data_IF_123289790486
#
_entry.id   IF_123289790486
#
_cell.length_a   1.000
_cell.length_b   1.000
_cell.length_c   1.000
_cell.angle_alpha   90.00
_cell.angle_beta   90.00
_cell.angle_gamma   90.00
#
_symmetry.space_group_name_H-M   'P 1'
#
loop_
_entity.id
_entity.type
_entity.pdbx_description
1 polymer ?
2 non-polymer ?
3 water ?
#
# COMPACT_ATOMS: atom_id res chain seq x y z
N UNK A 1 -19.59 -26.40 7.71
CA UNK A 1 -18.95 -25.12 8.11
C UNK A 1 -17.57 -24.99 7.47
N UNK A 2 -16.93 -23.86 7.69
CA UNK A 2 -15.60 -23.58 7.13
C UNK A 2 -14.57 -24.69 7.37
N UNK A 3 -13.71 -24.90 6.39
CA UNK A 3 -12.66 -25.91 6.47
C UNK A 3 -11.31 -25.20 6.62
N UNK A 4 -11.28 -23.92 6.25
CA UNK A 4 -10.07 -23.11 6.34
C UNK A 4 -9.61 -23.03 7.79
N UNK A 5 -8.30 -22.80 8.00
CA UNK A 5 -7.76 -22.70 9.35
C UNK A 5 -8.20 -21.41 10.03
N UNK A 6 -8.44 -21.48 11.33
CA UNK A 6 -8.88 -20.32 12.11
C UNK A 6 -8.12 -19.05 11.77
N UNK A 7 -6.78 -19.09 11.79
CA UNK A 7 -5.99 -17.90 11.47
C UNK A 7 -6.37 -17.25 10.15
N UNK A 8 -6.61 -18.07 9.13
CA UNK A 8 -6.99 -17.55 7.82
C UNK A 8 -8.39 -16.95 7.86
N UNK A 9 -9.29 -17.62 8.56
CA UNK A 9 -10.67 -17.14 8.69
C UNK A 9 -10.70 -15.75 9.32
N UNK A 10 -9.84 -15.53 10.31
CA UNK A 10 -9.78 -14.24 10.98
C UNK A 10 -9.32 -13.17 10.00
N UNK A 11 -8.38 -13.52 9.14
CA UNK A 11 -7.86 -12.60 8.14
C UNK A 11 -9.01 -12.16 7.23
N UNK A 12 -9.84 -13.11 6.85
CA UNK A 12 -10.97 -12.86 5.98
C UNK A 12 -12.03 -11.98 6.65
N UNK A 13 -11.95 -11.85 7.97
CA UNK A 13 -12.92 -11.06 8.71
C UNK A 13 -12.55 -9.58 8.81
N UNK A 14 -11.25 -9.28 8.86
CA UNK A 14 -10.81 -7.89 8.98
C UNK A 14 -10.75 -7.18 7.63
N UNK A 15 -10.37 -7.90 6.58
CA UNK A 15 -10.28 -7.30 5.25
C UNK A 15 -11.65 -7.00 4.67
N UNK A 16 -12.68 -7.63 5.23
CA UNK A 16 -14.05 -7.42 4.78
C UNK A 16 -14.92 -6.81 5.87
N UNK A 17 -14.29 -6.10 6.80
CA UNK A 17 -15.02 -5.46 7.90
C UNK A 17 -15.58 -4.12 7.46
N UNK A 18 -16.89 -3.97 7.58
CA UNK A 18 -17.57 -2.74 7.20
C UNK A 18 -17.24 -1.59 8.15
N UNK A 19 -17.18 -1.88 9.44
CA UNK A 19 -16.87 -0.86 10.44
C UNK A 19 -15.51 -0.24 10.10
N UNK A 20 -14.57 -1.07 9.68
CA UNK A 20 -13.24 -0.60 9.32
C UNK A 20 -13.34 0.38 8.16
N UNK A 21 -14.27 0.09 7.24
CA UNK A 21 -14.48 0.95 6.09
C UNK A 21 -15.06 2.29 6.51
N UNK A 22 -16.15 2.24 7.26
CA UNK A 22 -16.80 3.44 7.75
C UNK A 22 -15.83 4.28 8.59
N UNK A 23 -15.17 3.62 9.52
CA UNK A 23 -14.21 4.29 10.40
C UNK A 23 -13.16 4.98 9.54
N UNK A 24 -12.77 4.33 8.45
CA UNK A 24 -11.77 4.87 7.53
C UNK A 24 -12.28 6.16 6.89
N UNK A 25 -13.55 6.17 6.51
CA UNK A 25 -14.14 7.35 5.88
C UNK A 25 -14.43 8.45 6.88
N UNK A 26 -14.81 8.06 8.10
CA UNK A 26 -15.11 9.03 9.15
C UNK A 26 -13.87 9.85 9.49
N UNK A 27 -12.70 9.24 9.39
CA UNK A 27 -11.45 9.92 9.68
C UNK A 27 -11.27 11.09 8.70
N UNK A 28 -11.87 10.95 7.52
CA UNK A 28 -11.78 11.98 6.50
C UNK A 28 -12.96 12.94 6.60
N UNK A 29 -13.64 12.94 7.73
CA UNK A 29 -14.79 13.81 7.95
C UNK A 29 -15.86 13.63 6.87
N UNK A 30 -15.83 12.49 6.19
CA UNK A 30 -16.79 12.21 5.14
C UNK A 30 -18.16 11.87 5.71
N UNK A 31 -19.08 12.84 5.66
CA UNK A 31 -20.43 12.63 6.18
C UNK A 31 -21.05 11.38 5.57
N UNK A 32 -21.10 10.32 6.36
CA UNK A 32 -21.65 9.04 5.90
C UNK A 32 -23.13 9.14 5.52
N UNK A 33 -23.74 10.28 5.82
CA UNK A 33 -25.15 10.49 5.49
C UNK A 33 -25.35 11.01 4.07
N UNK A 34 -24.25 11.35 3.42
CA UNK A 34 -24.30 11.84 2.04
C UNK A 34 -23.50 10.92 1.14
N UNK A 35 -22.69 10.06 1.74
CA UNK A 35 -21.85 9.14 0.99
C UNK A 35 -21.69 7.76 1.61
N UNK A 36 -22.79 7.00 1.73
CA UNK A 36 -22.73 5.66 2.31
C UNK A 36 -21.80 4.77 1.47
N UNK A 37 -21.42 3.62 2.01
CA UNK A 37 -20.53 2.72 1.28
C UNK A 37 -21.18 2.29 -0.04
N UNK A 38 -22.50 2.21 -0.05
CA UNK A 38 -23.21 1.81 -1.25
C UNK A 38 -23.41 2.99 -2.19
N UNK A 39 -22.83 4.13 -1.83
CA UNK A 39 -22.95 5.34 -2.64
C UNK A 39 -21.63 5.57 -3.36
N UNK A 40 -20.59 4.88 -2.90
CA UNK A 40 -19.25 5.01 -3.50
C UNK A 40 -19.23 4.47 -4.93
N UNK A 41 -18.48 5.13 -5.80
CA UNK A 41 -18.37 4.74 -7.20
C UNK A 41 -17.00 5.08 -7.77
N UNK A 42 -16.52 4.23 -8.68
CA UNK A 42 -15.22 4.44 -9.31
C UNK A 42 -15.27 5.62 -10.28
N UNK A 43 -16.44 5.86 -10.86
CA UNK A 43 -16.61 6.96 -11.79
C UNK A 43 -16.58 8.27 -11.02
N UNK A 44 -17.08 8.24 -9.80
CA UNK A 44 -17.11 9.42 -8.93
C UNK A 44 -15.70 9.78 -8.46
N UNK A 45 -14.92 8.75 -8.13
CA UNK A 45 -13.56 8.95 -7.67
C UNK A 45 -12.65 9.54 -8.75
N UNK A 46 -12.77 9.01 -9.97
CA UNK A 46 -11.95 9.51 -11.07
C UNK A 46 -12.24 10.99 -11.27
N UNK A 47 -13.53 11.34 -11.28
CA UNK A 47 -13.94 12.73 -11.45
C UNK A 47 -13.28 13.58 -10.37
N UNK A 48 -13.02 12.98 -9.22
CA UNK A 48 -12.38 13.69 -8.12
C UNK A 48 -10.90 13.85 -8.42
N UNK A 49 -10.27 12.77 -8.88
CA UNK A 49 -8.85 12.81 -9.22
C UNK A 49 -8.58 13.96 -10.19
N UNK A 50 -9.42 14.07 -11.20
CA UNK A 50 -9.28 15.12 -12.20
C UNK A 50 -9.29 16.50 -11.55
N UNK A 51 -10.20 16.69 -10.60
CA UNK A 51 -10.29 17.97 -9.90
C UNK A 51 -9.00 18.25 -9.16
N UNK A 52 -8.58 17.31 -8.32
CA UNK A 52 -7.34 17.47 -7.57
C UNK A 52 -6.21 17.78 -8.52
N UNK A 53 -6.23 17.13 -9.69
CA UNK A 53 -5.21 17.36 -10.71
C UNK A 53 -5.29 18.79 -11.19
N UNK A 54 -6.50 19.26 -11.46
CA UNK A 54 -6.72 20.63 -11.91
C UNK A 54 -6.28 21.61 -10.82
N UNK A 55 -6.38 21.16 -9.57
CA UNK A 55 -5.99 21.98 -8.42
C UNK A 55 -4.48 22.16 -8.40
N UNK A 56 -3.77 21.03 -8.42
CA UNK A 56 -2.30 21.05 -8.41
C UNK A 56 -1.80 21.93 -9.54
N UNK A 57 -2.33 21.71 -10.74
CA UNK A 57 -1.95 22.48 -11.92
C UNK A 57 -2.16 23.97 -11.67
N UNK A 58 -3.26 24.28 -11.00
CA UNK A 58 -3.60 25.67 -10.69
C UNK A 58 -2.56 26.27 -9.75
N UNK A 59 -2.25 25.55 -8.68
CA UNK A 59 -1.27 26.01 -7.70
C UNK A 59 0.07 26.26 -8.35
N UNK A 60 0.45 25.40 -9.30
CA UNK A 60 1.72 25.52 -10.00
C UNK A 60 1.72 26.70 -10.97
N UNK A 61 0.55 27.29 -11.18
CA UNK A 61 0.42 28.42 -12.10
C UNK A 61 0.16 29.71 -11.33
N UNK A 62 -0.65 29.61 -10.28
CA UNK A 62 -0.98 30.77 -9.49
C UNK A 62 -2.32 31.35 -9.88
N UNK A 63 -3.35 30.50 -9.86
CA UNK A 63 -4.70 30.90 -10.22
C UNK A 63 -5.16 32.15 -9.46
N UNK A 64 -4.50 32.42 -8.34
CA UNK A 64 -4.83 33.57 -7.52
C UNK A 64 -6.28 33.57 -7.05
N UNK A 65 -6.57 32.76 -6.03
CA UNK A 65 -7.91 32.66 -5.47
C UNK A 65 -8.99 32.46 -6.55
N UNK A 66 -10.23 32.68 -6.16
CA UNK A 66 -11.37 32.55 -7.07
C UNK A 66 -11.38 31.20 -7.76
N UNK A 67 -10.67 31.10 -8.89
CA UNK A 67 -10.60 29.86 -9.65
C UNK A 67 -10.30 28.68 -8.74
N UNK A 68 -9.41 28.89 -7.78
CA UNK A 68 -9.06 27.83 -6.83
C UNK A 68 -10.19 27.64 -5.83
N UNK A 69 -10.81 28.75 -5.44
CA UNK A 69 -11.92 28.71 -4.49
C UNK A 69 -13.03 27.82 -5.04
N UNK A 70 -13.49 28.13 -6.25
CA UNK A 70 -14.56 27.37 -6.89
C UNK A 70 -14.09 25.96 -7.23
N UNK A 71 -12.83 25.83 -7.60
CA UNK A 71 -12.27 24.52 -7.95
C UNK A 71 -12.21 23.66 -6.69
N UNK A 72 -12.11 24.32 -5.54
CA UNK A 72 -12.05 23.64 -4.26
C UNK A 72 -13.44 23.14 -3.87
N UNK A 73 -14.45 23.98 -4.06
CA UNK A 73 -15.83 23.61 -3.74
C UNK A 73 -16.29 22.50 -4.67
N UNK A 74 -15.77 22.50 -5.89
CA UNK A 74 -16.13 21.48 -6.88
C UNK A 74 -15.71 20.10 -6.38
N UNK A 75 -14.81 20.07 -5.41
CA UNK A 75 -14.32 18.82 -4.85
C UNK A 75 -15.23 18.37 -3.70
N UNK A 76 -15.42 19.24 -2.72
CA UNK A 76 -16.24 18.93 -1.57
C UNK A 76 -17.70 18.70 -1.94
N UNK A 77 -18.05 19.02 -3.18
CA UNK A 77 -19.42 18.82 -3.65
C UNK A 77 -19.51 17.40 -4.19
N UNK A 78 -18.39 16.93 -4.74
CA UNK A 78 -18.31 15.59 -5.30
C UNK A 78 -17.99 14.58 -4.20
N UNK A 79 -17.27 15.05 -3.18
CA UNK A 79 -16.91 14.20 -2.05
C UNK A 79 -17.40 14.87 -0.76
N UNK A 80 -18.64 14.58 -0.37
CA UNK A 80 -19.34 15.08 0.82
C UNK A 80 -18.56 15.00 2.13
N UNK A 81 -18.26 16.16 2.69
CA UNK A 81 -17.54 16.26 3.96
C UNK A 81 -18.43 16.95 4.98
N UNK A 82 -17.99 16.96 6.23
CA UNK A 82 -18.75 17.61 7.30
C UNK A 82 -17.77 18.26 8.27
N UNK A 83 -17.30 19.45 7.91
CA UNK A 83 -16.36 20.18 8.74
C UNK A 83 -17.07 20.92 9.85
N UNK A 84 -18.38 20.74 9.94
CA UNK A 84 -19.15 21.41 10.96
C UNK A 84 -19.21 22.91 10.72
N UNK A 85 -18.18 23.62 11.18
CA UNK A 85 -18.11 25.06 11.02
C UNK A 85 -16.66 25.53 11.02
N UNK A 86 -16.35 26.44 10.09
CA UNK A 86 -15.01 27.00 9.95
C UNK A 86 -14.85 27.61 8.57
N UNK A 87 -14.36 26.79 7.64
CA UNK A 87 -14.12 27.19 6.26
C UNK A 87 -13.51 25.99 5.54
N UNK A 88 -14.33 25.27 4.77
CA UNK A 88 -13.87 24.09 4.02
C UNK A 88 -12.45 24.26 3.48
N UNK A 89 -11.51 23.49 4.03
CA UNK A 89 -10.09 23.50 3.66
C UNK A 89 -9.82 23.74 2.18
N UNK A 90 -9.35 24.95 1.87
CA UNK A 90 -9.04 25.30 0.49
C UNK A 90 -7.79 24.56 0.01
N UNK A 91 -7.92 23.88 -1.11
CA UNK A 91 -6.80 23.13 -1.68
C UNK A 91 -5.94 24.10 -2.48
N UNK A 92 -5.16 24.91 -1.77
CA UNK A 92 -4.29 25.90 -2.41
C UNK A 92 -2.82 25.62 -2.17
N UNK A 93 -2.44 24.35 -2.16
CA UNK A 93 -1.05 23.97 -1.95
C UNK A 93 -0.86 22.48 -2.21
N UNK A 94 0.37 22.09 -2.54
CA UNK A 94 0.68 20.69 -2.83
C UNK A 94 0.32 19.77 -1.67
N UNK A 95 0.64 20.19 -0.46
CA UNK A 95 0.36 19.39 0.73
C UNK A 95 -1.10 19.00 0.87
N UNK A 96 -1.99 19.95 0.61
CA UNK A 96 -3.43 19.70 0.70
C UNK A 96 -3.89 18.73 -0.39
N UNK A 97 -3.31 18.87 -1.57
CA UNK A 97 -3.65 18.01 -2.70
C UNK A 97 -3.17 16.58 -2.47
N UNK A 98 -1.99 16.44 -1.88
CA UNK A 98 -1.43 15.12 -1.61
C UNK A 98 -2.31 14.36 -0.63
N UNK A 99 -2.72 15.04 0.43
CA UNK A 99 -3.57 14.42 1.44
C UNK A 99 -4.86 13.93 0.79
N UNK A 100 -5.48 14.80 0.01
CA UNK A 100 -6.73 14.45 -0.68
C UNK A 100 -6.50 13.33 -1.69
N UNK A 101 -5.37 13.38 -2.37
CA UNK A 101 -5.04 12.36 -3.36
C UNK A 101 -4.88 11.02 -2.69
N UNK A 102 -4.46 11.05 -1.43
CA UNK A 102 -4.27 9.83 -0.66
C UNK A 102 -5.61 9.25 -0.19
N UNK A 103 -6.57 10.12 0.05
CA UNK A 103 -7.90 9.70 0.49
C UNK A 103 -8.65 8.92 -0.58
N UNK A 104 -8.54 9.38 -1.83
CA UNK A 104 -9.21 8.73 -2.93
C UNK A 104 -8.71 7.30 -3.13
N UNK A 105 -7.40 7.12 -3.00
CA UNK A 105 -6.79 5.81 -3.16
C UNK A 105 -7.44 4.78 -2.23
N UNK A 106 -7.55 5.15 -0.96
CA UNK A 106 -8.14 4.27 0.04
C UNK A 106 -9.64 4.10 -0.22
N UNK A 107 -10.33 5.21 -0.49
CA UNK A 107 -11.76 5.18 -0.76
C UNK A 107 -12.06 4.32 -1.98
N UNK A 108 -11.09 4.19 -2.88
CA UNK A 108 -11.27 3.40 -4.09
C UNK A 108 -11.21 1.92 -3.72
N UNK A 109 -10.24 1.55 -2.88
CA UNK A 109 -10.10 0.18 -2.45
C UNK A 109 -11.31 -0.24 -1.61
N UNK A 110 -11.84 0.71 -0.86
CA UNK A 110 -13.01 0.45 -0.03
C UNK A 110 -14.22 0.20 -0.92
N UNK A 111 -14.29 0.95 -2.01
CA UNK A 111 -15.38 0.81 -2.97
C UNK A 111 -15.30 -0.57 -3.60
N UNK A 112 -14.09 -1.01 -3.93
CA UNK A 112 -13.86 -2.30 -4.53
C UNK A 112 -14.23 -3.40 -3.54
N UNK A 113 -13.80 -3.22 -2.30
CA UNK A 113 -14.08 -4.19 -1.24
C UNK A 113 -15.57 -4.30 -0.97
N UNK A 114 -16.24 -3.15 -0.88
CA UNK A 114 -17.67 -3.14 -0.60
C UNK A 114 -18.43 -3.83 -1.73
N UNK A 115 -17.84 -3.85 -2.92
CA UNK A 115 -18.46 -4.51 -4.07
C UNK A 115 -18.33 -6.01 -3.95
N UNK A 116 -17.10 -6.50 -3.85
CA UNK A 116 -16.85 -7.93 -3.71
C UNK A 116 -17.69 -8.50 -2.58
N UNK A 117 -17.54 -7.92 -1.39
CA UNK A 117 -18.28 -8.36 -0.21
C UNK A 117 -19.74 -8.65 -0.52
N UNK A 118 -20.30 -7.89 -1.45
CA UNK A 118 -21.69 -8.08 -1.86
C UNK A 118 -21.77 -8.58 -3.30
N UNK A 119 -21.26 -9.78 -3.54
CA UNK A 119 -21.28 -10.35 -4.88
C UNK A 119 -22.65 -10.85 -5.28
N UNK A 120 -22.76 -12.15 -5.50
CA UNK A 120 -24.04 -12.73 -5.89
C UNK A 120 -24.40 -13.96 -5.09
N UNK A 121 -23.72 -14.16 -3.97
CA UNK A 121 -23.98 -15.30 -3.11
C UNK A 121 -24.43 -14.86 -1.72
N UNK A 122 -25.71 -14.50 -1.62
CA UNK A 122 -26.27 -14.05 -0.35
C UNK A 122 -27.03 -15.19 0.33
N UNK A 123 -26.86 -16.40 -0.21
CA UNK A 123 -27.54 -17.57 0.33
C UNK A 123 -26.87 -18.02 1.64
N UNK A 124 -27.13 -19.27 2.02
CA UNK A 124 -26.55 -19.82 3.24
C UNK A 124 -25.95 -21.19 3.02
N UNK A 125 -25.94 -21.65 1.76
CA UNK A 125 -25.38 -22.94 1.43
C UNK A 125 -23.94 -22.98 1.93
N UNK A 126 -23.24 -21.86 1.77
CA UNK A 126 -21.85 -21.73 2.21
C UNK A 126 -21.74 -20.56 3.18
N UNK A 127 -20.94 -20.72 4.22
CA UNK A 127 -20.76 -19.66 5.21
C UNK A 127 -20.01 -18.50 4.58
N UNK A 128 -20.21 -17.28 5.11
CA UNK A 128 -19.55 -16.07 4.62
C UNK A 128 -18.03 -16.20 4.50
N UNK A 129 -17.43 -16.87 5.48
CA UNK A 129 -15.99 -17.07 5.49
C UNK A 129 -15.47 -17.72 4.22
N UNK A 130 -15.95 -18.93 3.93
CA UNK A 130 -15.53 -19.65 2.73
C UNK A 130 -15.96 -18.97 1.45
N UNK A 131 -17.01 -18.16 1.52
CA UNK A 131 -17.50 -17.46 0.34
C UNK A 131 -16.57 -16.31 -0.02
N UNK A 132 -16.38 -15.38 0.93
CA UNK A 132 -15.51 -14.23 0.70
C UNK A 132 -14.09 -14.64 0.31
N UNK A 133 -13.65 -15.82 0.77
CA UNK A 133 -12.32 -16.32 0.45
C UNK A 133 -12.18 -16.50 -1.06
N UNK A 134 -13.29 -16.82 -1.71
CA UNK A 134 -13.30 -17.02 -3.15
C UNK A 134 -13.12 -15.71 -3.90
N UNK A 135 -13.89 -14.70 -3.49
CA UNK A 135 -13.84 -13.38 -4.12
C UNK A 135 -12.42 -12.81 -4.19
N UNK A 136 -11.56 -13.24 -3.27
CA UNK A 136 -10.18 -12.77 -3.25
C UNK A 136 -9.37 -13.31 -4.42
N UNK A 137 -9.68 -14.54 -4.84
CA UNK A 137 -8.97 -15.17 -5.93
C UNK A 137 -7.48 -15.28 -5.60
N UNK A 138 -7.20 -15.70 -4.37
CA UNK A 138 -5.82 -15.86 -3.90
C UNK A 138 -5.74 -16.98 -2.88
N UNK A 139 -5.11 -18.10 -3.27
CA UNK A 139 -4.96 -19.22 -2.36
C UNK A 139 -4.13 -18.78 -1.16
N UNK A 140 -4.62 -19.07 0.04
CA UNK A 140 -3.91 -18.65 1.25
C UNK A 140 -3.60 -19.81 2.19
N UNK A 141 -2.33 -19.92 2.56
CA UNK A 141 -1.88 -20.96 3.48
C UNK A 141 -1.17 -20.32 4.67
N UNK A 142 -1.24 -20.97 5.83
CA UNK A 142 -0.61 -20.46 7.02
C UNK A 142 0.79 -21.05 7.16
N UNK A 143 1.77 -20.21 7.46
CA UNK A 143 3.14 -20.66 7.63
C UNK A 143 3.40 -20.99 9.10
N UNK A 144 3.77 -22.24 9.37
CA UNK A 144 4.04 -22.69 10.73
C UNK A 144 4.93 -21.72 11.49
N UNK A 145 4.70 -21.62 12.80
CA UNK A 145 5.46 -20.73 13.66
C UNK A 145 6.94 -21.08 13.76
N UNK A 146 7.27 -22.36 13.63
CA UNK A 146 8.65 -22.80 13.70
C UNK A 146 9.09 -23.52 12.42
N UNK A 147 9.46 -22.73 11.42
CA UNK A 147 9.92 -23.27 10.14
C UNK A 147 10.96 -22.34 9.52
N UNK A 148 11.66 -22.83 8.51
CA UNK A 148 12.69 -22.03 7.85
C UNK A 148 12.15 -20.68 7.41
N UNK A 149 11.14 -20.69 6.55
CA UNK A 149 10.54 -19.45 6.05
C UNK A 149 10.20 -18.52 7.21
N UNK A 150 9.34 -19.01 8.10
CA UNK A 150 8.91 -18.23 9.26
C UNK A 150 10.11 -17.56 9.93
N UNK A 151 11.12 -18.35 10.25
CA UNK A 151 12.32 -17.83 10.90
C UNK A 151 12.98 -16.74 10.07
N UNK A 152 13.14 -17.00 8.77
CA UNK A 152 13.75 -16.03 7.88
C UNK A 152 12.97 -14.71 7.89
N UNK A 153 11.67 -14.81 7.64
CA UNK A 153 10.80 -13.64 7.61
C UNK A 153 10.78 -12.90 8.94
N UNK A 154 10.47 -13.62 10.02
CA UNK A 154 10.41 -13.01 11.34
C UNK A 154 11.75 -12.36 11.69
N UNK A 155 12.83 -12.98 11.23
CA UNK A 155 14.17 -12.45 11.49
C UNK A 155 14.37 -11.23 10.61
N UNK A 156 13.64 -11.19 9.50
CA UNK A 156 13.71 -10.10 8.54
C UNK A 156 12.88 -8.93 9.07
N UNK A 157 11.98 -9.22 10.00
CA UNK A 157 11.13 -8.21 10.60
C UNK A 157 11.79 -7.60 11.82
N UNK A 158 12.63 -8.40 12.48
CA UNK A 158 13.35 -7.96 13.67
C UNK A 158 14.52 -7.04 13.34
N UNK A 159 15.43 -7.53 12.49
CA UNK A 159 16.60 -6.75 12.10
C UNK A 159 16.27 -5.39 11.49
N UNK A 160 15.47 -5.39 10.44
CA UNK A 160 15.09 -4.16 9.77
C UNK A 160 14.23 -3.23 10.63
N UNK A 161 14.10 -3.59 11.91
CA UNK A 161 13.31 -2.78 12.84
C UNK A 161 14.27 -2.01 13.74
N UNK A 162 14.74 -0.88 13.25
CA UNK A 162 15.68 -0.03 13.99
C UNK A 162 15.10 0.52 15.29
N UNK A 163 15.75 1.56 15.81
CA UNK A 163 15.31 2.19 17.05
C UNK A 163 14.83 3.62 16.82
N UNK A 164 15.12 4.16 15.63
CA UNK A 164 14.71 5.52 15.30
C UNK A 164 13.18 5.60 15.30
N UNK A 165 12.55 4.94 14.33
CA UNK A 165 11.10 4.93 14.23
C UNK A 165 10.59 3.80 15.12
N UNK A 166 11.22 3.64 16.28
CA UNK A 166 10.84 2.60 17.23
C UNK A 166 9.83 3.11 18.24
N UNK A 167 8.85 3.86 17.78
CA UNK A 167 7.81 4.38 18.65
C UNK A 167 6.83 3.22 18.88
N UNK A 168 7.25 2.04 18.44
CA UNK A 168 6.44 0.83 18.57
C UNK A 168 7.31 -0.40 18.33
N UNK A 169 6.75 -1.58 18.61
CA UNK A 169 7.46 -2.84 18.41
C UNK A 169 6.61 -3.81 17.62
N UNK A 170 7.22 -4.46 16.63
CA UNK A 170 6.49 -5.42 15.79
C UNK A 170 6.51 -6.83 16.36
N UNK A 171 5.42 -7.56 16.11
CA UNK A 171 5.28 -8.93 16.58
C UNK A 171 4.51 -9.73 15.55
N UNK A 172 5.22 -10.59 14.82
CA UNK A 172 4.60 -11.41 13.80
C UNK A 172 3.60 -12.41 14.37
N UNK A 173 2.33 -12.03 14.37
CA UNK A 173 1.27 -12.89 14.90
C UNK A 173 1.00 -14.04 13.93
N UNK A 174 0.73 -13.69 12.68
CA UNK A 174 0.45 -14.68 11.65
C UNK A 174 1.26 -14.41 10.39
N UNK A 175 1.59 -15.48 9.67
CA UNK A 175 2.35 -15.39 8.43
C UNK A 175 1.68 -16.26 7.37
N UNK A 176 1.27 -15.63 6.27
CA UNK A 176 0.59 -16.34 5.21
C UNK A 176 1.40 -16.42 3.92
N UNK A 177 1.25 -17.54 3.21
CA UNK A 177 1.95 -17.78 1.95
C UNK A 177 0.93 -17.61 0.81
N UNK A 178 0.59 -16.37 0.52
CA UNK A 178 -0.37 -16.06 -0.53
C UNK A 178 0.21 -16.20 -1.93
N UNK A 179 -0.67 -16.05 -2.92
CA UNK A 179 -0.31 -16.13 -4.33
C UNK A 179 -1.55 -15.92 -5.19
N UNK A 180 -1.81 -14.67 -5.56
CA UNK A 180 -2.97 -14.34 -6.36
C UNK A 180 -3.05 -15.16 -7.64
N UNK A 181 -4.25 -15.27 -8.20
CA UNK A 181 -4.46 -16.04 -9.42
C UNK A 181 -3.97 -15.28 -10.65
N UNK A 182 -2.90 -15.77 -11.26
CA UNK A 182 -2.36 -15.13 -12.45
C UNK A 182 -0.99 -14.49 -12.27
N UNK A 183 -0.69 -14.03 -11.06
CA UNK A 183 0.60 -13.41 -10.80
C UNK A 183 1.76 -14.36 -11.01
N UNK A 184 1.45 -15.62 -11.32
CA UNK A 184 2.48 -16.62 -11.55
C UNK A 184 2.92 -16.56 -13.01
N UNK A 185 1.96 -16.68 -13.92
CA UNK A 185 2.23 -16.64 -15.35
C UNK A 185 2.66 -15.25 -15.78
N UNK A 186 2.03 -14.24 -15.21
CA UNK A 186 2.32 -12.84 -15.54
C UNK A 186 3.73 -12.45 -15.08
N UNK A 187 4.23 -13.13 -14.06
CA UNK A 187 5.55 -12.83 -13.51
C UNK A 187 6.62 -13.76 -14.08
N UNK A 188 6.21 -14.84 -14.71
CA UNK A 188 7.15 -15.80 -15.28
C UNK A 188 8.14 -15.16 -16.25
N UNK A 189 7.64 -14.38 -17.22
CA UNK A 189 8.53 -13.72 -18.19
C UNK A 189 9.61 -12.88 -17.51
N UNK A 190 9.18 -11.92 -16.70
CA UNK A 190 10.09 -11.04 -15.99
C UNK A 190 10.93 -11.78 -14.96
N UNK A 191 10.54 -13.01 -14.66
CA UNK A 191 11.27 -13.83 -13.70
C UNK A 191 12.71 -14.01 -14.21
N UNK A 192 12.84 -14.00 -15.53
CA UNK A 192 14.15 -14.14 -16.16
C UNK A 192 14.84 -12.79 -16.26
N UNK A 193 15.05 -12.17 -15.11
CA UNK A 193 15.70 -10.86 -15.02
C UNK A 193 16.45 -10.77 -13.69
N UNK A 194 17.78 -10.71 -13.78
CA UNK A 194 18.62 -10.63 -12.59
C UNK A 194 18.15 -9.56 -11.61
N UNK A 195 18.69 -9.61 -10.40
CA UNK A 195 18.36 -8.66 -9.34
C UNK A 195 16.90 -8.75 -8.93
N UNK A 196 16.55 -9.84 -8.26
CA UNK A 196 15.19 -10.08 -7.78
C UNK A 196 15.19 -10.03 -6.26
N UNK A 197 14.60 -8.98 -5.70
CA UNK A 197 14.55 -8.80 -4.26
C UNK A 197 13.21 -9.20 -3.64
N UNK A 198 13.23 -9.38 -2.33
CA UNK A 198 12.03 -9.73 -1.57
C UNK A 198 11.78 -8.54 -0.65
N UNK A 199 11.16 -7.50 -1.22
CA UNK A 199 10.88 -6.26 -0.49
C UNK A 199 9.56 -6.22 0.26
N UNK A 200 9.42 -5.20 1.10
CA UNK A 200 8.21 -5.00 1.90
C UNK A 200 7.23 -4.06 1.21
N UNK A 201 5.98 -4.10 1.67
CA UNK A 201 4.94 -3.23 1.12
C UNK A 201 3.80 -3.10 2.12
N UNK A 202 3.59 -1.89 2.63
CA UNK A 202 2.53 -1.67 3.59
C UNK A 202 1.41 -0.80 3.06
N UNK A 203 0.20 -1.07 3.52
CA UNK A 203 -0.97 -0.30 3.09
C UNK A 203 -2.09 -0.45 4.10
N UNK A 204 -2.99 0.53 4.12
CA UNK A 204 -4.13 0.52 5.03
C UNK A 204 -4.81 -0.85 4.94
N UNK A 205 -5.29 -1.36 6.07
CA UNK A 205 -5.95 -2.66 6.09
C UNK A 205 -7.16 -2.69 5.17
N UNK A 206 -7.88 -1.58 5.10
CA UNK A 206 -9.06 -1.48 4.25
C UNK A 206 -8.74 -1.50 2.76
N UNK A 207 -7.50 -1.83 2.41
CA UNK A 207 -7.09 -1.88 1.01
C UNK A 207 -6.67 -3.27 0.55
N UNK A 208 -6.32 -4.14 1.48
CA UNK A 208 -5.90 -5.49 1.13
C UNK A 208 -6.98 -6.29 0.41
N UNK A 209 -8.23 -5.92 0.63
CA UNK A 209 -9.34 -6.61 -0.02
C UNK A 209 -9.18 -6.38 -1.52
N UNK A 210 -8.85 -5.15 -1.89
CA UNK A 210 -8.66 -4.80 -3.28
C UNK A 210 -7.30 -5.24 -3.79
N UNK A 211 -6.32 -5.31 -2.90
CA UNK A 211 -4.97 -5.72 -3.25
C UNK A 211 -4.94 -7.16 -3.75
N UNK A 212 -5.45 -8.08 -2.94
CA UNK A 212 -5.46 -9.49 -3.30
C UNK A 212 -6.39 -9.71 -4.49
N UNK A 213 -7.45 -8.92 -4.57
CA UNK A 213 -8.43 -9.03 -5.64
C UNK A 213 -7.93 -8.46 -6.97
N UNK A 214 -7.43 -7.23 -6.93
CA UNK A 214 -6.94 -6.56 -8.13
C UNK A 214 -5.43 -6.77 -8.32
N UNK A 215 -4.68 -6.63 -7.23
CA UNK A 215 -3.23 -6.78 -7.32
C UNK A 215 -2.59 -5.41 -7.37
N UNK A 216 -1.44 -5.25 -6.75
CA UNK A 216 -0.74 -3.96 -6.75
C UNK A 216 -0.83 -3.29 -8.12
N UNK A 217 -1.60 -2.21 -8.19
CA UNK A 217 -1.80 -1.49 -9.44
C UNK A 217 -1.04 -0.17 -9.48
N UNK A 218 -1.03 0.45 -10.65
CA UNK A 218 -0.34 1.71 -10.85
C UNK A 218 -1.35 2.84 -11.05
N UNK A 219 -1.26 3.87 -10.22
CA UNK A 219 -2.16 5.02 -10.28
C UNK A 219 -2.47 5.44 -11.71
N UNK A 220 -3.75 5.72 -11.99
CA UNK A 220 -4.21 6.14 -13.32
C UNK A 220 -3.77 7.56 -13.64
N UNK A 221 -3.88 7.96 -14.92
CA UNK A 221 -3.48 9.30 -15.37
C UNK A 221 -4.32 10.43 -14.75
N UNK A 222 -5.60 10.17 -14.50
CA UNK A 222 -6.47 11.17 -13.92
C UNK A 222 -5.92 11.59 -12.55
N UNK A 223 -5.15 10.69 -11.94
CA UNK A 223 -4.56 10.94 -10.63
C UNK A 223 -3.39 11.91 -10.68
N UNK A 224 -3.30 12.80 -9.68
CA UNK A 224 -2.25 13.81 -9.55
C UNK A 224 -0.87 13.16 -9.41
N UNK A 225 0.10 13.67 -10.17
CA UNK A 225 1.46 13.13 -10.12
C UNK A 225 2.10 13.53 -8.80
N UNK A 226 1.49 14.50 -8.12
CA UNK A 226 1.99 14.98 -6.84
C UNK A 226 1.92 13.88 -5.79
N UNK A 227 2.76 13.98 -4.77
CA UNK A 227 2.76 12.97 -3.73
C UNK A 227 3.79 11.89 -3.98
N UNK A 228 3.83 11.39 -5.21
CA UNK A 228 4.78 10.35 -5.58
C UNK A 228 6.14 11.00 -5.83
N UNK A 229 7.19 10.42 -5.28
CA UNK A 229 8.53 10.96 -5.44
C UNK A 229 9.19 10.46 -6.72
N UNK A 230 8.65 9.38 -7.28
CA UNK A 230 9.20 8.81 -8.49
C UNK A 230 8.12 8.46 -9.51
N UNK A 231 7.05 9.27 -9.51
CA UNK A 231 5.97 9.06 -10.45
C UNK A 231 5.09 7.85 -10.16
N UNK A 232 4.02 7.72 -10.95
CA UNK A 232 3.08 6.62 -10.80
C UNK A 232 3.85 5.30 -10.88
N UNK A 233 3.64 4.44 -9.88
CA UNK A 233 4.33 3.16 -9.88
C UNK A 233 4.15 2.40 -8.59
N UNK A 234 4.72 1.20 -8.54
CA UNK A 234 4.63 0.37 -7.35
C UNK A 234 5.89 0.57 -6.51
N UNK A 235 5.71 0.93 -5.25
CA UNK A 235 6.84 1.18 -4.35
C UNK A 235 7.01 0.07 -3.31
N UNK A 236 8.27 -0.23 -2.98
CA UNK A 236 8.58 -1.25 -1.99
C UNK A 236 9.66 -0.73 -1.05
N UNK A 237 10.29 -1.64 -0.30
CA UNK A 237 11.34 -1.28 0.63
C UNK A 237 12.05 -2.51 1.17
N UNK A 238 13.13 -2.29 1.92
CA UNK A 238 13.90 -3.38 2.50
C UNK A 238 13.93 -3.23 4.02
N UNK A 239 13.42 -2.09 4.49
CA UNK A 239 13.37 -1.78 5.92
C UNK A 239 11.92 -1.92 6.35
N UNK A 240 11.59 -3.02 7.04
CA UNK A 240 10.22 -3.23 7.48
C UNK A 240 9.67 -2.02 8.23
N UNK A 241 10.56 -1.22 8.80
CA UNK A 241 10.16 -0.03 9.54
C UNK A 241 9.80 1.12 8.60
N UNK A 242 9.92 0.88 7.30
CA UNK A 242 9.61 1.90 6.30
C UNK A 242 8.23 1.68 5.72
N UNK A 243 7.83 0.41 5.61
CA UNK A 243 6.52 0.07 5.07
C UNK A 243 5.46 0.13 6.16
N UNK A 244 5.89 -0.09 7.40
CA UNK A 244 4.99 -0.07 8.54
C UNK A 244 4.26 1.26 8.64
N UNK A 245 4.95 2.35 8.36
CA UNK A 245 4.36 3.69 8.42
C UNK A 245 3.26 3.89 7.39
N UNK A 246 2.91 2.82 6.67
CA UNK A 246 1.87 2.91 5.66
C UNK A 246 0.66 2.04 6.00
N UNK A 247 0.75 1.35 7.14
CA UNK A 247 -0.35 0.51 7.60
C UNK A 247 -1.32 1.41 8.36
N UNK A 248 -0.86 2.61 8.66
CA UNK A 248 -1.65 3.60 9.38
C UNK A 248 -2.37 3.02 10.60
N UNK A 249 -1.63 2.26 11.40
CA UNK A 249 -2.18 1.67 12.61
C UNK A 249 -1.94 2.64 13.76
N UNK A 250 -2.54 2.36 14.91
CA UNK A 250 -2.39 3.23 16.08
C UNK A 250 -2.62 2.47 17.37
N UNK A 251 -2.58 3.19 18.48
CA UNK A 251 -2.80 2.59 19.80
C UNK A 251 -4.16 1.91 19.83
N UNK A 252 -5.12 2.48 19.11
CA UNK A 252 -6.46 1.92 19.06
C UNK A 252 -6.57 0.77 18.07
N UNK A 253 -5.80 0.87 16.99
CA UNK A 253 -5.80 -0.17 15.95
C UNK A 253 -4.37 -0.69 15.77
N UNK A 254 -3.89 -1.50 16.71
CA UNK A 254 -2.56 -2.08 16.71
C UNK A 254 -2.30 -3.14 15.63
N UNK A 255 -3.36 -3.82 15.21
CA UNK A 255 -3.22 -4.86 14.19
C UNK A 255 -3.26 -4.32 12.75
N UNK A 256 -2.18 -4.57 12.02
CA UNK A 256 -2.09 -4.13 10.65
C UNK A 256 -1.47 -5.19 9.76
N UNK A 257 -1.65 -5.05 8.44
CA UNK A 257 -1.11 -6.02 7.50
C UNK A 257 0.03 -5.43 6.66
N UNK A 258 0.88 -6.30 6.14
CA UNK A 258 2.00 -5.89 5.31
C UNK A 258 2.35 -7.03 4.35
N UNK A 259 2.86 -6.69 3.17
CA UNK A 259 3.19 -7.69 2.16
C UNK A 259 4.68 -7.89 1.91
N UNK A 260 5.00 -9.03 1.31
CA UNK A 260 6.36 -9.41 0.96
C UNK A 260 6.33 -10.01 -0.43
N UNK A 261 6.26 -9.15 -1.44
CA UNK A 261 6.20 -9.63 -2.81
C UNK A 261 7.54 -9.63 -3.54
N UNK A 262 7.83 -10.71 -4.22
CA UNK A 262 9.06 -10.84 -4.98
C UNK A 262 8.98 -9.88 -6.17
N UNK A 263 10.04 -9.11 -6.38
CA UNK A 263 10.05 -8.15 -7.48
C UNK A 263 11.35 -8.17 -8.27
N UNK A 264 11.21 -8.35 -9.58
CA UNK A 264 12.37 -8.38 -10.46
C UNK A 264 12.69 -6.94 -10.83
N UNK A 265 13.67 -6.36 -10.14
CA UNK A 265 14.07 -4.98 -10.38
C UNK A 265 15.00 -4.83 -11.57
N UNK A 266 15.87 -5.83 -11.78
CA UNK A 266 16.79 -5.76 -12.89
C UNK A 266 17.76 -4.61 -12.68
N UNK A 267 18.14 -3.94 -13.78
CA UNK A 267 19.05 -2.81 -13.69
C UNK A 267 18.33 -1.60 -13.08
N UNK A 268 18.75 -1.22 -11.89
CA UNK A 268 18.15 -0.09 -11.18
C UNK A 268 18.72 1.25 -11.62
N UNK A 269 17.89 2.29 -11.50
CA UNK A 269 18.26 3.66 -11.87
C UNK A 269 18.39 4.46 -10.59
N UNK A 270 19.49 4.23 -9.86
CA UNK A 270 19.76 4.89 -8.59
C UNK A 270 19.62 6.40 -8.60
N UNK A 271 18.77 6.90 -7.70
CA UNK A 271 18.53 8.33 -7.57
C UNK A 271 18.60 8.72 -6.10
N UNK A 272 19.06 9.94 -5.83
CA UNK A 272 19.19 10.42 -4.46
C UNK A 272 18.12 11.42 -4.07
N UNK A 273 17.47 12.03 -5.07
CA UNK A 273 16.43 13.01 -4.81
C UNK A 273 15.18 12.67 -5.62
N UNK A 274 14.05 13.26 -5.24
CA UNK A 274 12.80 13.02 -5.93
C UNK A 274 12.93 13.42 -7.40
N UNK A 275 12.26 12.69 -8.28
CA UNK A 275 12.31 12.98 -9.71
C UNK A 275 11.16 12.31 -10.46
N UNK A 276 10.04 13.00 -10.55
CA UNK A 276 8.88 12.48 -11.25
C UNK A 276 9.28 12.12 -12.67
N UNK A 277 9.04 10.88 -13.07
CA UNK A 277 9.40 10.43 -14.40
C UNK A 277 8.38 9.49 -15.03
N UNK A 278 8.67 8.19 -14.97
CA UNK A 278 7.81 7.15 -15.53
C UNK A 278 8.24 6.84 -16.97
N UNK A 279 9.53 7.03 -17.24
CA UNK A 279 10.10 6.77 -18.57
C UNK A 279 11.58 6.42 -18.41
N UNK A 280 11.85 5.44 -17.57
CA UNK A 280 13.21 4.97 -17.30
C UNK A 280 14.09 4.93 -18.55
N UNK A 281 15.37 5.30 -18.38
CA UNK A 281 16.36 5.32 -19.47
C UNK A 281 16.47 3.98 -20.18
N UNK A 282 16.84 4.02 -21.45
CA UNK A 282 16.98 2.79 -22.24
C UNK A 282 18.02 1.87 -21.62
N UNK A 283 17.55 0.89 -20.86
CA UNK A 283 18.46 -0.05 -20.22
C UNK A 283 18.03 -0.40 -18.81
N UNK A 284 17.44 0.57 -18.12
CA UNK A 284 16.98 0.37 -16.75
C UNK A 284 15.64 -0.35 -16.74
N UNK A 285 15.27 -0.87 -15.58
CA UNK A 285 14.01 -1.59 -15.43
C UNK A 285 13.31 -1.24 -14.12
N UNK A 286 13.95 -0.40 -13.32
CA UNK A 286 13.41 0.02 -12.04
C UNK A 286 14.20 1.19 -11.47
N UNK A 287 13.65 1.83 -10.44
CA UNK A 287 14.30 2.96 -9.80
C UNK A 287 14.57 2.66 -8.32
N UNK A 288 15.67 3.18 -7.81
CA UNK A 288 16.03 2.95 -6.42
C UNK A 288 16.43 4.26 -5.74
N UNK A 289 15.61 4.70 -4.78
CA UNK A 289 15.91 5.93 -4.06
C UNK A 289 16.89 5.67 -2.94
N UNK A 290 18.12 6.10 -3.13
CA UNK A 290 19.17 5.92 -2.12
C UNK A 290 18.79 6.56 -0.79
N UNK A 291 18.91 5.79 0.28
CA UNK A 291 18.58 6.30 1.60
C UNK A 291 19.78 6.32 2.53
N UNK A 292 19.66 7.03 3.64
CA UNK A 292 20.75 7.14 4.62
C UNK A 292 21.00 5.81 5.30
N UNK A 293 19.93 5.06 5.54
CA UNK A 293 20.05 3.76 6.21
C UNK A 293 19.76 2.61 5.24
N UNK A 294 20.41 1.47 5.47
CA UNK A 294 20.23 0.30 4.63
C UNK A 294 20.59 -0.98 5.36
N UNK A 295 19.90 -2.08 5.05
CA UNK A 295 20.16 -3.38 5.68
C UNK A 295 21.60 -3.81 5.49
N UNK A 296 22.24 -4.27 6.55
CA UNK A 296 23.63 -4.71 6.48
C UNK A 296 23.81 -5.70 5.33
N UNK A 297 24.42 -5.23 4.23
CA UNK A 297 24.67 -6.00 3.01
C UNK A 297 25.48 -7.28 3.21
N UNK A 298 26.35 -7.29 4.22
CA UNK A 298 27.17 -8.47 4.49
C UNK A 298 26.33 -9.59 5.09
N UNK A 299 25.24 -9.21 5.76
CA UNK A 299 24.36 -10.19 6.39
C UNK A 299 23.16 -10.52 5.50
N UNK A 300 23.26 -10.19 4.21
CA UNK A 300 22.19 -10.46 3.27
C UNK A 300 22.20 -11.91 2.82
N UNK A 301 21.01 -12.48 2.67
CA UNK A 301 20.87 -13.86 2.24
C UNK A 301 20.06 -13.92 0.94
N UNK A 302 20.24 -15.00 0.18
CA UNK A 302 19.54 -15.17 -1.08
C UNK A 302 19.10 -16.62 -1.27
N UNK A 303 17.82 -16.81 -1.56
CA UNK A 303 17.27 -18.16 -1.78
C UNK A 303 16.48 -18.23 -3.08
N UNK A 304 16.60 -19.36 -3.77
CA UNK A 304 15.90 -19.56 -5.03
C UNK A 304 16.23 -18.45 -6.01
N UNK A 305 17.35 -17.76 -5.77
CA UNK A 305 17.76 -16.67 -6.64
C UNK A 305 17.23 -15.34 -6.15
N UNK A 306 16.23 -15.38 -5.29
CA UNK A 306 15.63 -14.16 -4.75
C UNK A 306 16.48 -13.64 -3.59
N UNK A 307 16.79 -12.35 -3.62
CA UNK A 307 17.59 -11.73 -2.57
C UNK A 307 16.73 -11.24 -1.42
N UNK A 308 17.19 -11.50 -0.20
CA UNK A 308 16.47 -11.09 1.00
C UNK A 308 17.40 -10.27 1.90
N UNK A 309 17.31 -8.93 1.79
CA UNK A 309 18.15 -8.03 2.57
C UNK A 309 17.75 -8.00 4.04
N UNK A 310 17.86 -9.13 4.71
CA UNK A 310 17.50 -9.24 6.12
C UNK A 310 18.66 -8.86 7.03
N UNK A 311 19.45 -7.88 6.61
CA UNK A 311 20.58 -7.44 7.41
C UNK A 311 20.22 -6.28 8.32
N UNK A 312 20.87 -6.22 9.47
CA UNK A 312 20.61 -5.15 10.44
C UNK A 312 20.82 -3.77 9.83
N UNK A 313 20.00 -2.81 10.23
CA UNK A 313 20.09 -1.47 9.72
C UNK A 313 21.38 -0.76 10.06
N UNK A 314 22.06 -0.23 9.04
CA UNK A 314 23.31 0.50 9.22
C UNK A 314 23.33 1.72 8.31
N UNK A 315 24.38 2.52 8.43
CA UNK A 315 24.52 3.71 7.61
C UNK A 315 24.98 3.35 6.20
N UNK A 316 24.39 3.99 5.20
CA UNK A 316 24.75 3.73 3.82
C UNK A 316 25.95 4.57 3.41
N UNK A 317 26.46 4.31 2.21
CA UNK A 317 27.60 5.07 1.72
C UNK A 317 27.38 6.56 1.76
N UNK A 318 26.24 7.01 1.24
CA UNK A 318 25.92 8.43 1.21
C UNK A 318 24.79 8.80 2.15
N UNK A 319 24.92 9.96 2.79
CA UNK A 319 23.91 10.46 3.72
C UNK A 319 23.34 11.76 3.17
N UNK A 320 23.85 12.17 2.01
CA UNK A 320 23.41 13.40 1.35
C UNK A 320 22.16 13.14 0.51
N UNK A 321 21.20 12.43 1.09
CA UNK A 321 19.95 12.11 0.42
C UNK A 321 18.77 12.41 1.33
N UNK A 322 17.70 12.94 0.75
CA UNK A 322 16.50 13.27 1.51
C UNK A 322 15.83 12.03 2.09
N UNK A 323 16.15 10.87 1.53
CA UNK A 323 15.56 9.62 2.01
C UNK A 323 16.44 8.95 3.07
N UNK A 324 15.81 8.53 4.17
CA UNK A 324 16.54 7.87 5.25
C UNK A 324 16.41 6.36 5.10
N UNK A 325 15.53 5.94 4.19
CA UNK A 325 15.30 4.53 3.91
C UNK A 325 15.29 4.31 2.40
N UNK A 326 15.72 3.13 1.96
CA UNK A 326 15.73 2.81 0.54
C UNK A 326 14.32 2.87 0.01
N UNK A 327 14.17 2.79 -1.32
CA UNK A 327 12.87 2.85 -1.94
C UNK A 327 12.95 2.35 -3.38
N UNK A 328 12.43 1.16 -3.62
CA UNK A 328 12.46 0.58 -4.97
C UNK A 328 11.12 0.76 -5.67
N UNK A 329 11.16 1.27 -6.89
CA UNK A 329 9.95 1.52 -7.67
C UNK A 329 9.94 0.80 -9.01
N UNK A 330 8.86 0.06 -9.27
CA UNK A 330 8.70 -0.65 -10.53
C UNK A 330 7.49 -0.06 -11.24
N UNK A 331 7.56 0.08 -12.56
CA UNK A 331 6.46 0.67 -13.32
C UNK A 331 5.69 -0.33 -14.17
N UNK A 332 5.69 -1.59 -13.74
CA UNK A 332 4.98 -2.63 -14.46
C UNK A 332 4.42 -3.64 -13.45
N UNK A 333 3.11 -3.65 -13.29
CA UNK A 333 2.45 -4.54 -12.36
C UNK A 333 2.84 -6.01 -12.55
N UNK A 334 3.35 -6.34 -13.73
CA UNK A 334 3.75 -7.70 -14.03
C UNK A 334 5.11 -8.06 -13.44
N UNK A 335 5.80 -7.07 -12.88
CA UNK A 335 7.11 -7.30 -12.28
C UNK A 335 7.03 -7.70 -10.81
N UNK A 336 5.81 -7.70 -10.26
CA UNK A 336 5.63 -8.06 -8.86
C UNK A 336 4.88 -9.38 -8.68
N UNK A 337 5.35 -10.19 -7.74
CA UNK A 337 4.74 -11.47 -7.45
C UNK A 337 4.57 -11.63 -5.94
N UNK A 338 3.46 -11.11 -5.42
CA UNK A 338 3.18 -11.20 -3.99
C UNK A 338 3.47 -12.61 -3.50
N UNK A 339 4.17 -12.73 -2.38
CA UNK A 339 4.53 -14.03 -1.84
C UNK A 339 3.90 -14.29 -0.47
N UNK A 340 4.17 -13.39 0.47
CA UNK A 340 3.64 -13.54 1.83
C UNK A 340 2.79 -12.34 2.25
N UNK A 341 2.12 -12.50 3.39
CA UNK A 341 1.27 -11.46 3.95
C UNK A 341 1.32 -11.62 5.46
N UNK A 342 1.99 -10.69 6.14
CA UNK A 342 2.12 -10.75 7.59
C UNK A 342 1.03 -10.00 8.34
N UNK A 343 0.54 -10.61 9.40
CA UNK A 343 -0.48 -10.03 10.25
C UNK A 343 0.22 -9.51 11.50
N UNK A 344 0.96 -8.43 11.34
CA UNK A 344 1.73 -7.82 12.41
C UNK A 344 0.90 -7.05 13.43
N UNK A 345 1.42 -6.97 14.65
CA UNK A 345 0.75 -6.27 15.75
C UNK A 345 1.69 -5.20 16.28
N UNK A 346 1.27 -3.94 16.21
CA UNK A 346 2.08 -2.82 16.67
C UNK A 346 1.91 -2.56 18.17
N UNK A 347 3.03 -2.42 18.87
CA UNK A 347 3.03 -2.15 20.29
C UNK A 347 3.76 -0.83 20.55
N UNK A 348 2.99 0.22 20.79
CA UNK A 348 3.56 1.55 21.02
C UNK A 348 4.00 1.72 22.47
N UNK A 349 5.15 2.36 22.67
CA UNK A 349 5.68 2.59 24.01
C UNK A 349 5.16 3.90 24.58
N UNK A 350 5.01 4.90 23.73
CA UNK A 350 4.53 6.21 24.15
C UNK A 350 5.54 6.88 25.07
X LIG B 1 4.36 4.85 -1.07
X LIG B 1 4.23 3.66 -0.49
X LIG B 1 5.51 3.23 -0.14
X LIG B 1 6.41 4.28 -0.56
X LIG B 1 5.65 5.28 -1.13
X LIG B 1 6.01 2.07 0.50
X LIG B 1 7.42 1.95 0.72
X LIG B 1 8.30 2.99 0.30
X LIG B 1 7.78 4.16 -0.34
X LIG B 1 5.14 0.95 0.96
X LIG B 1 3.83 1.05 0.71
X LIG B 1 5.56 -0.05 1.55
X LIG B 1 3.18 5.65 -1.61
X LIG B 1 2.33 6.20 -0.45
X LIG B 1 1.19 7.09 -0.96
X LIG B 1 1.68 8.23 -1.81
X LIG B 1 2.51 7.74 -2.95
X LIG B 1 3.68 6.82 -2.51
X LIG B 1 0.54 9.09 -2.28
X LIG B 1 -0.50 8.39 -3.19
X LIG B 1 -1.63 9.34 -3.60
#
# INVERSE_FOLDING_TARGET
KSKLPKPVQDLIKMIFDVESMKKAMVEYEIDLQKMPLGKLSKRQIQAAYSILSEVQQAVSQGSSDSQILDLSNRFYTLIPHDFGMKKPPLLNNADSVQAKVEMLDNLLDIEVAYSLLRGGSDDSSKDPIDVNYEKLKTDIKVVDRDSEEAEIIRKYVKNTHATTHNAYDLEVIDIFKIEREGECQRYKPFKQLHNRRLLWHGSRTTNFAGILSQGLRIAPPEAPVTGYMFGKGIYFADMVSKSANYCHTSQGDPIGLILLGEVALGNMYELKHASHISKLPKGKHSVKGLGKTTPDPSANISLDGVDVPLGTGISSGVNDTSLLYNEYIVYDIAQVNLKYLLKLKFNFKT
AAI C1 N2 C3 C4 N5 C6 C7 C8 C9 C10 N11 O12 C13 C14 C15 N16 C17 C18 C19 C20 C21
#
